data_IF_054642757888
#
_entry.id   IF_054642757888
#
_cell.length_a   1.000
_cell.length_b   1.000
_cell.length_c   1.000
_cell.angle_alpha   90.00
_cell.angle_beta   90.00
_cell.angle_gamma   90.00
#
_symmetry.space_group_name_H-M   'P 1'
#
loop_
_entity.id
_entity.type
_entity.pdbx_description
1 polymer ?
#
# COMPACT_ATOMS: atom_id res chain seq x y z
N UNK A 1 -17.42 -15.11 55.14
CA UNK A 1 -18.07 -13.92 53.82
C UNK A 1 -17.42 -14.28 52.56
N UNK A 2 -18.01 -15.18 51.97
CA UNK A 2 -17.70 -15.77 49.91
C UNK A 2 -17.20 -14.56 49.48
N UNK A 3 -16.71 -14.16 48.84
CA UNK A 3 -16.35 -12.99 48.04
C UNK A 3 -16.26 -13.69 46.67
N UNK A 4 -17.35 -13.35 46.25
CA UNK A 4 -17.73 -13.73 44.64
C UNK A 4 -16.88 -12.59 43.66
N UNK A 5 -15.91 -13.57 43.25
CA UNK A 5 -14.67 -12.53 41.99
C UNK A 5 -15.76 -13.09 40.69
N UNK A 6 -16.12 -11.75 40.06
CA UNK A 6 -17.17 -11.97 39.62
C UNK A 6 -15.61 -11.73 38.08
N UNK A 7 -15.41 -12.99 37.48
CA UNK A 7 -14.21 -13.04 36.29
C UNK A 7 -15.26 -12.61 35.16
N UNK A 8 -14.73 -11.52 34.99
CA UNK A 8 -15.15 -10.63 33.66
C UNK A 8 -15.04 -11.99 32.30
N UNK A 9 -15.96 -12.21 31.55
CA UNK A 9 -15.54 -12.53 30.78
C UNK A 9 -15.30 -12.11 29.52
N UNK A 10 -13.51 -12.62 29.05
CA UNK A 10 -13.29 -11.67 28.48
C UNK A 10 -14.19 -12.10 26.99
N UNK A 11 -15.09 -11.77 26.02
CA UNK A 11 -15.31 -11.94 25.09
C UNK A 11 -13.73 -11.74 24.05
N UNK A 12 -13.54 -13.28 23.65
CA UNK A 12 -12.04 -13.02 22.49
C UNK A 12 -13.18 -11.93 21.35
N UNK A 13 -12.30 -10.97 21.26
CA UNK A 13 -12.98 -10.17 19.92
C UNK A 13 -12.23 -10.80 18.61
N UNK A 14 -12.86 -10.91 18.08
CA UNK A 14 -12.62 -11.51 16.55
C UNK A 14 -11.43 -10.45 15.93
N UNK A 15 -10.28 -10.87 15.86
CA UNK A 15 -9.56 -9.73 14.72
C UNK A 15 -10.68 -10.00 13.60
N UNK A 16 -10.41 -8.09 12.55
CA UNK A 16 -10.13 -7.89 11.58
C UNK A 16 -9.18 -7.76 10.62
N UNK A 17 -9.18 -8.08 9.16
CA UNK A 17 -8.24 -7.65 8.36
C UNK A 17 -8.92 -6.73 7.40
N UNK A 18 -8.37 -5.44 7.32
CA UNK A 18 -8.76 -4.44 6.37
C UNK A 18 -7.02 -4.39 5.11
N UNK A 19 -7.88 -4.19 3.84
CA UNK A 19 -6.99 -4.17 2.71
C UNK A 19 -7.34 -2.57 2.38
N UNK A 20 -5.77 -1.67 2.81
CA UNK A 20 -5.56 -0.37 1.88
C UNK A 20 -5.15 -0.47 1.17
N UNK A 21 -5.43 0.28 -0.25
CA UNK A 21 -5.21 0.52 -1.68
C UNK A 21 -4.79 1.69 -2.01
N UNK A 22 -4.38 2.14 -2.96
CA UNK A 22 -4.01 3.40 -3.77
C UNK A 22 -3.07 4.36 -2.37
N UNK A 23 -2.03 3.49 -1.76
CA UNK A 23 -1.65 4.56 -0.66
C UNK A 23 -0.34 5.07 -1.48
N UNK A 24 -0.43 6.63 -1.45
CA UNK A 24 0.85 7.66 -1.84
C UNK A 24 2.06 6.99 -1.33
N UNK A 25 2.94 6.73 -2.38
CA UNK A 25 3.98 6.33 -2.71
C UNK A 25 4.91 7.19 -1.21
N UNK A 26 4.44 8.29 -1.17
CA UNK A 26 5.64 9.56 -0.32
C UNK A 26 5.07 8.97 1.34
N UNK A 27 4.19 7.99 1.44
CA UNK A 27 3.81 7.44 2.91
C UNK A 27 4.83 6.41 3.31
N UNK A 28 5.63 6.50 4.23
CA UNK A 28 5.95 5.76 5.23
C UNK A 28 5.67 4.86 6.05
N UNK A 29 5.57 3.88 6.22
CA UNK A 29 5.08 2.58 7.15
C UNK A 29 4.70 3.14 8.56
N UNK A 30 5.21 3.76 9.10
CA UNK A 30 4.93 4.63 10.23
C UNK A 30 3.88 5.96 9.81
N UNK A 31 3.43 6.44 9.17
CA UNK A 31 3.01 7.05 9.25
C UNK A 31 1.53 6.48 9.10
N UNK A 32 1.37 5.09 7.88
CA UNK A 32 0.11 4.45 7.90
C UNK A 32 -0.21 3.77 8.73
N UNK A 33 0.74 3.49 9.93
CA UNK A 33 0.35 2.52 11.27
C UNK A 33 0.06 3.49 12.32
N UNK A 34 0.45 5.00 12.38
CA UNK A 34 0.09 5.54 13.30
C UNK A 34 -1.35 6.04 13.22
N UNK A 35 -1.84 6.53 11.94
CA UNK A 35 -2.96 6.63 11.05
C UNK A 35 -3.96 5.68 11.55
N UNK A 36 -3.81 4.56 11.02
CA UNK A 36 -4.48 3.47 11.43
C UNK A 36 -4.72 2.60 12.61
N UNK A 37 -3.75 3.23 13.79
CA UNK A 37 -3.96 3.20 14.95
C UNK A 37 -5.16 4.11 15.64
N UNK A 38 -5.34 4.97 15.42
CA UNK A 38 -6.65 5.90 15.64
C UNK A 38 -7.66 5.60 15.84
N UNK A 39 -7.65 4.11 14.95
CA UNK A 39 -9.06 3.98 15.28
C UNK A 39 -9.24 2.86 16.01
N UNK A 40 -8.25 1.76 16.71
CA UNK A 40 -8.10 0.59 17.55
C UNK A 40 -7.18 0.54 17.47
N UNK A 41 -6.76 -0.50 18.27
CA UNK A 41 -5.46 -1.56 18.36
C UNK A 41 -5.33 -2.21 17.33
N UNK A 42 -4.13 -1.91 16.59
CA UNK A 42 -3.43 -3.03 15.59
C UNK A 42 -2.62 -3.68 16.30
N UNK A 43 -3.27 -5.62 15.50
CA UNK A 43 -2.35 -6.88 15.87
C UNK A 43 -1.53 -6.77 15.33
N UNK A 44 -1.45 -7.22 13.64
CA UNK A 44 -0.49 -6.79 12.82
C UNK A 44 -0.68 -6.21 11.79
N UNK A 45 0.57 -5.40 11.27
CA UNK A 45 0.80 -4.51 10.06
C UNK A 45 1.67 -4.85 8.99
N UNK A 46 1.35 -5.03 7.76
CA UNK A 46 2.09 -5.25 6.51
C UNK A 46 2.00 -4.29 5.45
N UNK A 47 3.18 -3.62 5.09
CA UNK A 47 3.07 -2.91 3.92
C UNK A 47 3.65 -3.44 2.51
N UNK A 48 3.04 -3.34 1.30
CA UNK A 48 2.81 -4.32 0.07
C UNK A 48 4.51 -3.55 -0.17
N UNK A 49 5.34 -4.16 -0.91
CA UNK A 49 7.00 -3.97 -1.61
C UNK A 49 7.38 -4.84 -2.58
N UNK A 50 7.83 -4.50 -3.35
CA UNK A 50 8.69 -4.79 -4.61
C UNK A 50 9.84 -5.69 -4.32
N UNK A 51 9.90 -7.29 -4.24
CA UNK A 51 10.83 -7.69 -3.84
C UNK A 51 12.13 -7.39 -5.00
N UNK A 52 12.18 -6.66 -6.31
CA UNK A 52 12.81 -6.19 -7.19
C UNK A 52 13.58 -4.64 -6.55
N UNK A 53 12.66 -3.96 -6.12
CA UNK A 53 13.19 -2.60 -5.62
C UNK A 53 12.98 -2.24 -4.70
N UNK A 54 12.59 -2.53 -3.58
CA UNK A 54 12.01 -2.65 -2.56
C UNK A 54 10.83 -1.46 -2.06
N UNK A 55 10.97 -0.94 -2.97
CA UNK A 55 9.76 0.44 -3.12
C UNK A 55 8.14 -0.21 -2.76
N UNK A 56 7.23 0.52 -1.82
CA UNK A 56 6.05 0.05 -1.76
C UNK A 56 5.19 0.10 -3.12
N UNK A 57 4.40 -1.03 -2.84
CA UNK A 57 3.18 -1.34 -4.40
C UNK A 57 2.47 -0.36 -4.30
N UNK A 58 2.41 0.40 -2.97
CA UNK A 58 0.99 1.27 -2.60
C UNK A 58 -0.05 0.27 -2.65
N UNK A 59 0.13 -0.50 -1.25
CA UNK A 59 -1.23 -0.74 -0.70
C UNK A 59 -0.44 -2.10 0.68
N UNK A 60 -1.27 -1.92 1.68
CA UNK A 60 -0.84 -2.82 3.10
C UNK A 60 -2.29 -3.27 3.48
N UNK A 61 -2.19 -4.00 4.28
CA UNK A 61 -2.61 -5.14 5.37
C UNK A 61 -2.70 -4.59 6.94
N UNK A 62 -3.93 -4.17 7.60
CA UNK A 62 -4.00 -4.02 8.81
C UNK A 62 -5.02 -4.79 9.68
N UNK A 63 -4.23 -5.79 10.59
CA UNK A 63 -5.23 -6.58 11.20
C UNK A 63 -5.48 -5.76 12.72
N UNK A 64 -6.85 -5.36 13.00
CA UNK A 64 -7.12 -5.01 14.44
C UNK A 64 -7.74 -5.83 14.87
N UNK A 65 -7.62 -5.93 16.31
CA UNK A 65 -8.29 -6.54 17.67
C UNK A 65 -9.37 -6.91 17.88
N UNK A 66 -10.14 -5.81 17.05
CA UNK A 66 -11.45 -5.95 17.15
C UNK A 66 -12.49 -5.46 15.51
N UNK A 67 -13.14 -6.82 14.99
CA UNK A 67 -13.66 -7.05 14.00
C UNK A 67 -14.19 -5.84 13.32
N UNK A 68 -14.86 -5.36 14.33
CA UNK A 68 -16.27 -4.37 14.20
C UNK A 68 -15.42 -3.00 13.63
N UNK A 69 -14.06 -3.02 14.52
CA UNK A 69 -13.04 -1.74 14.21
C UNK A 69 -13.00 -1.79 12.58
N UNK A 70 -12.27 -3.06 12.51
CA UNK A 70 -11.80 -3.60 10.86
C UNK A 70 -12.85 -3.00 9.56
N UNK A 71 -14.38 -3.28 10.19
CA UNK A 71 -15.96 -2.79 9.28
C UNK A 71 -15.90 -1.54 9.24
N UNK A 72 -16.33 -0.93 10.57
CA UNK A 72 -16.08 0.29 10.61
C UNK A 72 -15.19 1.36 9.68
N UNK A 73 -14.09 0.83 9.78
CA UNK A 73 -12.73 1.36 9.44
C UNK A 73 -12.45 1.30 7.93
N UNK A 74 -13.11 0.09 7.06
CA UNK A 74 -13.77 -0.28 5.81
C UNK A 74 -14.47 0.02 5.18
N UNK A 75 -15.14 0.91 5.62
CA UNK A 75 -16.32 1.67 5.70
C UNK A 75 -16.43 3.03 5.30
N UNK A 76 -15.55 3.68 6.16
CA UNK A 76 -15.47 5.16 6.72
C UNK A 76 -14.31 5.28 5.54
N UNK A 77 -13.38 4.62 5.89
CA UNK A 77 -11.78 5.19 4.66
C UNK A 77 -11.86 5.07 3.05
N UNK A 78 -13.05 4.32 2.93
CA UNK A 78 -13.05 3.65 1.74
C UNK A 78 -13.27 5.00 0.46
N UNK A 79 -12.61 5.85 -0.47
CA UNK A 79 -12.59 6.86 -1.43
C UNK A 79 -12.29 7.64 -0.19
N UNK A 80 -11.48 7.97 0.65
CA UNK A 80 -11.40 8.75 1.75
C UNK A 80 -10.04 9.43 0.76
N UNK A 81 -10.37 10.92 0.57
CA UNK A 81 -9.22 11.33 0.13
C UNK A 81 -7.79 11.81 0.86
N UNK A 82 -6.76 11.18 0.49
CA UNK A 82 -5.85 10.96 1.48
C UNK A 82 -4.19 11.83 0.43
N UNK A 83 -3.81 12.92 1.12
CA UNK A 83 -2.96 13.56 -0.73
C UNK A 83 -3.79 14.13 -1.46
N UNK A 84 -3.31 13.00 -2.93
CA UNK A 84 -3.89 13.19 -4.06
C UNK A 84 -4.68 12.40 -4.31
N UNK A 85 -4.82 11.17 -3.50
CA UNK A 85 -5.43 10.19 -4.25
C UNK A 85 -6.52 9.26 -3.16
N UNK A 86 -7.65 8.92 -3.95
CA UNK A 86 -8.84 8.33 -3.18
C UNK A 86 -8.46 7.21 -2.70
N UNK A 87 -8.07 6.78 -1.34
CA UNK A 87 -7.95 5.54 -0.73
C UNK A 87 -8.76 4.39 -1.14
N UNK A 88 -8.36 3.09 -1.72
CA UNK A 88 -9.59 1.60 -1.72
C UNK A 88 -9.12 1.22 -0.32
N UNK A 89 -10.31 0.76 0.31
CA UNK A 89 -10.60 0.26 1.76
C UNK A 89 -11.36 -0.77 1.94
N UNK A 90 -11.04 -1.83 2.21
CA UNK A 90 -11.64 -3.39 1.92
C UNK A 90 -11.60 -4.06 3.13
N UNK A 91 -12.70 -4.36 4.09
CA UNK A 91 -13.20 -5.58 4.62
C UNK A 91 -12.48 -6.95 4.32
N UNK A 92 -11.61 -7.37 5.00
CA UNK A 92 -11.38 -8.72 4.23
C UNK A 92 -11.88 -10.15 4.89
N UNK A 93 -12.41 -10.85 4.63
CA UNK A 93 -12.89 -11.95 5.10
C UNK A 93 -11.99 -12.94 5.69
N UNK A 94 -12.47 -13.39 6.71
CA UNK A 94 -11.54 -14.24 7.47
C UNK A 94 -10.93 -15.72 6.00
N UNK A 95 -11.53 -15.82 5.27
CA UNK A 95 -11.39 -16.85 4.57
C UNK A 95 -10.68 -16.43 2.78
N UNK A 96 -10.47 -15.29 2.71
CA UNK A 96 -9.40 -14.42 1.60
C UNK A 96 -8.56 -14.52 2.38
N UNK A 97 -7.91 -13.76 3.81
CA UNK A 97 -6.82 -14.07 4.17
C UNK A 97 -5.47 -14.93 4.14
N UNK A 98 -4.91 -14.75 3.25
CA UNK A 98 -3.80 -15.79 3.23
C UNK A 98 -2.98 -16.23 4.60
N UNK A 99 -2.97 -17.66 4.74
CA UNK A 99 -1.69 -17.64 5.79
C UNK A 99 -0.75 -17.02 6.30
N UNK A 100 0.10 -16.81 4.64
CA UNK A 100 1.26 -15.98 5.27
C UNK A 100 1.13 -14.55 5.33
N UNK A 101 -0.42 -13.47 5.00
CA UNK A 101 -0.32 -12.58 4.48
C UNK A 101 0.79 -11.66 6.06
N UNK A 102 1.28 -12.28 6.92
CA UNK A 102 1.24 -11.85 7.72
C UNK A 102 2.76 -12.18 8.33
N UNK A 103 3.56 -13.09 7.59
CA UNK A 103 4.45 -13.60 7.92
C UNK A 103 5.46 -12.20 7.65
N UNK A 104 6.58 -12.57 9.04
CA UNK A 104 7.94 -11.75 9.23
C UNK A 104 7.01 -10.14 9.32
N UNK A 105 6.28 -9.71 10.04
CA UNK A 105 5.56 -8.14 9.82
C UNK A 105 6.12 -7.84 10.97
N UNK A 106 6.82 -8.43 12.12
CA UNK A 106 7.49 -8.06 13.67
C UNK A 106 9.00 -7.46 12.96
N UNK A 107 9.60 -8.49 11.59
CA UNK A 107 10.74 -8.25 11.16
C UNK A 107 11.27 -6.55 10.50
N UNK A 108 12.34 -5.94 10.57
CA UNK A 108 12.65 -4.70 10.01
C UNK A 108 12.72 -5.05 8.22
N UNK A 109 11.83 -4.15 7.68
CA UNK A 109 12.48 -4.45 5.80
C UNK A 109 13.63 -3.87 6.11
N UNK A 110 14.16 -4.65 5.07
CA UNK A 110 15.88 -3.99 4.43
C UNK A 110 15.57 -4.34 3.21
N UNK A 111 15.97 -3.04 1.94
CA UNK A 111 15.85 -3.22 0.78
C UNK A 111 17.06 -4.20 0.23
N UNK A 112 16.49 -4.71 -1.14
CA UNK A 112 17.29 -5.65 -1.76
C UNK A 112 19.10 -4.73 -2.42
N UNK A 113 19.84 -5.38 -2.46
CA UNK A 113 21.05 -5.14 -2.65
C UNK A 113 21.73 -4.74 -4.28
N UNK A 114 20.39 -5.92 -4.79
CA UNK A 114 21.62 -5.88 -6.14
C UNK A 114 21.85 -4.51 -6.86
N UNK A 115 22.99 -4.10 -7.61
CA UNK A 115 22.98 -2.83 -7.99
C UNK A 115 21.79 -2.34 -9.55
N UNK A 116 20.95 -3.36 -9.81
CA UNK A 116 19.95 -2.79 -10.37
C UNK A 116 18.72 -2.12 -9.45
N UNK A 117 18.75 -2.75 -8.18
CA UNK A 117 18.17 -1.74 -7.73
C UNK A 117 18.60 -0.32 -7.60
N UNK A 118 19.58 0.39 -7.10
CA UNK A 118 20.21 1.50 -6.73
C UNK A 118 20.04 2.27 -8.51
N UNK A 119 20.17 1.61 -9.26
CA UNK A 119 19.93 2.26 -10.63
C UNK A 119 18.47 2.45 -10.73
N UNK A 120 17.59 1.47 -10.52
CA UNK A 120 16.34 2.24 -10.66
C UNK A 120 15.94 2.95 -9.65
N UNK A 121 16.18 3.21 -8.73
CA UNK A 121 15.90 4.04 -7.43
C UNK A 121 16.51 5.51 -7.39
N UNK A 122 17.32 5.86 -8.20
CA UNK A 122 18.52 6.84 -8.29
C UNK A 122 17.74 8.08 -8.63
N UNK A 123 17.50 8.84 -7.50
CA UNK A 123 16.81 10.33 -7.92
C UNK A 123 17.40 10.83 -8.83
N UNK A 124 16.60 11.47 -10.30
CA UNK A 124 17.19 12.50 -11.01
C UNK A 124 17.24 13.45 -10.88
N UNK A 125 18.32 13.95 -11.49
CA UNK A 125 18.02 15.73 -10.88
C UNK A 125 17.36 16.35 -12.45
N UNK A 126 17.19 17.31 -12.52
CA UNK A 126 16.29 18.44 -13.08
C UNK A 126 16.94 18.73 -14.89
N UNK A 127 18.20 18.51 -15.07
CA UNK A 127 18.81 18.13 -16.28
C UNK A 127 18.61 16.94 -16.67
N UNK A 128 18.50 15.79 -15.84
CA UNK A 128 18.63 14.22 -16.62
C UNK A 128 16.96 14.64 -17.01
N UNK A 129 15.89 14.93 -15.89
CA UNK A 129 14.55 15.20 -16.62
C UNK A 129 14.70 15.55 -18.05
N UNK A 130 14.82 16.75 -18.12
CA UNK A 130 14.84 17.56 -19.56
C UNK A 130 15.37 16.51 -20.33
N UNK A 131 17.11 15.87 -20.26
CA UNK A 131 17.24 15.02 -21.26
C UNK A 131 16.43 13.75 -21.61
N UNK A 132 15.84 13.22 -20.60
CA UNK A 132 14.81 12.20 -20.72
C UNK A 132 13.25 12.58 -21.34
N UNK A 133 12.98 13.57 -21.10
CA UNK A 133 11.54 14.30 -21.85
C UNK A 133 12.62 14.33 -23.25
N UNK A 134 13.37 15.53 -23.55
CA UNK A 134 13.58 15.45 -24.92
C UNK A 134 13.78 13.63 -25.55
N UNK A 135 14.28 12.71 -25.09
CA UNK A 135 14.47 11.64 -25.63
C UNK A 135 13.12 10.88 -26.02
N UNK A 136 12.16 11.26 -24.49
CA UNK A 136 10.71 10.45 -25.30
C UNK A 136 10.05 11.20 -26.35
N UNK A 137 10.08 12.68 -26.62
CA UNK A 137 9.72 13.39 -27.58
C UNK A 137 10.12 12.95 -28.92
N UNK A 138 11.25 12.68 -29.13
CA UNK A 138 11.92 12.25 -29.81
C UNK A 138 11.59 10.40 -30.42
N UNK A 139 11.11 9.54 -29.72
CA UNK A 139 10.94 8.63 -29.87
C UNK A 139 9.46 8.15 -30.05
N UNK A 140 8.62 9.24 -29.38
CA UNK A 140 7.24 9.63 -29.65
C UNK A 140 6.89 9.81 -30.69
N UNK A 141 7.75 10.91 -31.81
CA UNK A 141 7.58 11.43 -33.01
C UNK A 141 8.30 10.15 -33.86
N UNK A 142 8.66 9.05 -34.04
CA UNK A 142 9.33 8.13 -34.50
C UNK A 142 8.28 7.08 -34.10
N UNK A 143 7.71 6.90 -33.54
CA UNK A 143 6.53 6.08 -32.84
C UNK A 143 5.11 6.58 -34.17
N UNK A 144 5.02 8.24 -33.94
CA UNK A 144 3.63 8.53 -34.75
C UNK A 144 3.92 8.25 -36.16
N UNK A 145 5.68 8.44 -37.02
CA UNK A 145 5.56 8.36 -37.66
C UNK A 145 5.40 7.18 -38.32
N UNK A 146 5.86 5.71 -37.97
CA UNK A 146 5.33 4.06 -37.79
C UNK A 146 3.37 4.45 -37.76
N UNK A 147 3.29 4.93 -37.24
CA UNK A 147 1.89 4.39 -36.87
C UNK A 147 1.10 4.92 -38.26
N UNK A 148 1.53 6.29 -38.80
CA UNK A 148 0.56 6.80 -39.70
C UNK A 148 1.46 5.88 -41.28
N UNK A 149 2.29 5.53 -41.35
CA UNK A 149 2.35 4.42 -42.29
C UNK A 149 1.74 3.55 -42.46
N UNK A 150 1.15 2.77 -41.30
CA UNK A 150 0.08 1.63 -40.82
C UNK A 150 -1.35 2.39 -41.76
N UNK A 151 -1.42 3.57 -41.48
CA UNK A 151 -2.92 3.87 -41.66
C UNK A 151 -3.87 4.21 -40.44
N UNK A 152 -2.76 4.52 -39.30
CA UNK A 152 -3.54 4.26 -38.36
C UNK A 152 -3.59 5.95 -37.71
N UNK A 153 -4.32 6.78 -37.80
CA UNK A 153 -3.94 8.14 -37.41
C UNK A 153 -4.18 8.07 -35.94
N UNK A 154 -3.20 8.65 -35.33
CA UNK A 154 -3.24 8.62 -33.49
C UNK A 154 -2.82 9.98 -32.50
N UNK A 155 -4.30 10.98 -32.45
CA UNK A 155 -4.18 12.21 -31.69
C UNK A 155 -4.34 11.98 -29.99
N UNK A 156 -3.09 12.40 -29.22
CA UNK A 156 -3.93 12.36 -27.61
C UNK A 156 -4.65 13.65 -27.97
#
# INVERSE_FOLDING_TARGET
>A
MNHSIWKKKEEKLNSGVVYLGHLPSTLSESHIYDYCAQFGDIRRFRLSRSKRTGNSRGFAFVEFESEDVAKIVAETMDNYLFGERLLSCKFMPREKVHKDLFNQCNVPFHPPSFPAVKRYNQKRGHLQMLKMEYRFKKKEKLLRKKLAKKGIDYSF
#
